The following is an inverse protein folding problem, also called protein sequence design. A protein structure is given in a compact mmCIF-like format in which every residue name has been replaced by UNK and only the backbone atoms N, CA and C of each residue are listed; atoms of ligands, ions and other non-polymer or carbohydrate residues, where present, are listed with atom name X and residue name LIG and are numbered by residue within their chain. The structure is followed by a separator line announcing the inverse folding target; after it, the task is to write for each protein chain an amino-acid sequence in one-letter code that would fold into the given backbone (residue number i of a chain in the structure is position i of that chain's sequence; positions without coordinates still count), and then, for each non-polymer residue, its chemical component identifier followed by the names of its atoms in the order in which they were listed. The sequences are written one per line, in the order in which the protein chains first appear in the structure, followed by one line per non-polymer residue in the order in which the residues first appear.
data_IF_927431421591
#
_entry.id   IF_927431421591
#
_cell.length_a   1.000
_cell.length_b   1.000
_cell.length_c   1.000
_cell.angle_alpha   90.00
_cell.angle_beta   90.00
_cell.angle_gamma   90.00
#
_symmetry.space_group_name_H-M   'P 1'
#
loop_
_entity.id
_entity.type
_entity.pdbx_description
1 polymer ?
#
# COMPACT_ATOMS: atom_id res chain seq x y z
N UNK A 1 -4.04 -21.07 39.50
CA UNK A 1 -3.78 -22.42 38.56
C UNK A 1 -4.94 -22.39 37.33
N UNK A 2 -4.43 -22.59 36.36
CA UNK A 2 -3.48 -22.54 35.45
C UNK A 2 -3.40 -21.50 34.47
N UNK A 3 -2.24 -20.86 34.20
CA UNK A 3 -2.00 -20.05 32.48
C UNK A 3 -2.30 -20.88 31.11
N UNK A 4 -3.10 -20.64 30.11
CA UNK A 4 -3.38 -21.14 29.37
C UNK A 4 -2.82 -19.80 27.87
N UNK A 5 -1.36 -19.08 28.27
CA UNK A 5 -0.96 -18.27 27.06
C UNK A 5 -0.14 -19.14 26.35
N UNK A 6 -0.60 -19.15 24.90
CA UNK A 6 0.09 -19.68 23.98
C UNK A 6 -0.69 -20.30 22.37
N UNK A 7 -1.49 -19.76 22.18
CA UNK A 7 -2.04 -20.22 20.29
C UNK A 7 -2.41 -18.90 19.77
N UNK A 8 -1.44 -17.92 19.08
CA UNK A 8 -1.35 -16.70 18.25
C UNK A 8 -0.23 -16.20 17.57
N UNK A 9 1.07 -16.80 17.96
CA UNK A 9 2.53 -16.24 18.08
C UNK A 9 2.55 -16.19 16.29
N UNK A 10 2.24 -17.23 15.55
CA UNK A 10 2.62 -17.51 14.09
C UNK A 10 2.18 -16.45 13.07
N UNK A 11 1.05 -15.66 13.64
CA UNK A 11 0.26 -15.02 11.98
C UNK A 11 0.69 -13.88 12.35
N UNK A 12 1.45 -13.13 13.42
CA UNK A 12 2.14 -12.41 13.21
C UNK A 12 3.86 -12.13 12.66
N UNK A 13 4.20 -13.20 12.50
CA UNK A 13 5.35 -13.67 12.26
C UNK A 13 5.19 -13.57 10.49
N UNK A 14 3.93 -14.02 9.38
CA UNK A 14 3.94 -13.30 8.37
C UNK A 14 3.65 -12.19 8.17
N UNK A 15 3.22 -11.06 8.59
CA UNK A 15 3.18 -9.78 8.06
C UNK A 15 4.19 -9.37 8.61
N UNK A 16 5.29 -9.74 9.35
CA UNK A 16 6.79 -8.94 9.06
C UNK A 16 7.45 -9.75 7.99
N UNK A 17 7.05 -10.58 7.32
CA UNK A 17 7.77 -11.53 6.52
C UNK A 17 7.44 -10.56 4.86
N UNK A 18 6.52 -10.14 4.69
CA UNK A 18 6.08 -9.22 3.63
C UNK A 18 6.54 -8.34 3.56
N UNK A 19 7.43 -7.38 4.60
CA UNK A 19 7.61 -5.62 4.15
C UNK A 19 9.30 -6.24 4.17
N UNK A 20 9.87 -7.01 4.67
CA UNK A 20 11.21 -7.21 4.48
C UNK A 20 11.80 -7.71 3.05
N UNK A 21 10.91 -7.81 2.37
CA UNK A 21 11.31 -8.41 0.56
C UNK A 21 11.74 -7.40 -0.44
N UNK A 22 11.06 -6.37 -0.13
CA UNK A 22 11.30 -5.20 -1.26
C UNK A 22 12.32 -4.16 -0.92
N UNK A 23 13.67 -4.20 -0.33
CA UNK A 23 14.08 -3.00 -0.03
C UNK A 23 15.56 -3.92 -1.24
N UNK A 24 15.69 -4.10 -2.38
CA UNK A 24 16.43 -4.71 -3.10
C UNK A 24 16.74 -4.84 -4.01
N UNK A 25 16.48 -3.12 -5.44
CA UNK A 25 17.17 -3.43 -6.51
C UNK A 25 17.76 -1.97 -6.96
N UNK A 26 18.81 -2.31 -6.73
CA UNK A 26 19.69 -1.67 -7.90
C UNK A 26 19.75 0.18 -8.29
N UNK A 27 20.81 0.59 -6.97
CA UNK A 27 21.79 1.87 -7.45
C UNK A 27 23.33 1.12 -8.16
N UNK A 28 22.97 0.82 -9.56
CA UNK A 28 24.20 0.94 -10.18
C UNK A 28 25.02 2.18 -10.47
N UNK A 29 25.63 2.09 -9.65
CA UNK A 29 26.79 3.57 -9.69
C UNK A 29 27.56 3.11 -11.31
N UNK A 30 27.10 4.45 -12.11
CA UNK A 30 28.34 4.32 -13.25
C UNK A 30 29.21 4.49 -13.10
N UNK A 31 31.11 3.64 -12.85
CA UNK A 31 31.64 4.14 -12.68
C UNK A 31 32.26 4.93 -13.80
N UNK A 32 33.01 5.65 -13.81
CA UNK A 32 33.02 7.06 -14.83
C UNK A 32 34.70 6.50 -15.27
N UNK A 33 34.74 6.11 -16.51
CA UNK A 33 35.95 5.58 -17.00
C UNK A 33 37.17 7.30 -17.18
N UNK A 34 38.18 6.87 -16.81
CA UNK A 34 39.25 8.28 -16.75
C UNK A 34 39.18 8.79 -18.25
N UNK A 35 39.57 10.50 -18.63
CA UNK A 35 39.27 11.39 -19.34
C UNK A 35 39.76 11.08 -20.63
N UNK A 36 39.11 10.59 -21.87
CA UNK A 36 40.57 10.62 -22.55
C UNK A 36 40.03 12.22 -23.03
N UNK A 37 41.22 12.87 -23.32
CA UNK A 37 41.21 14.16 -24.27
C UNK A 37 39.96 14.06 -25.26
N UNK A 38 38.91 15.16 -25.12
CA UNK A 38 38.15 15.53 -26.26
C UNK A 38 38.35 16.35 -27.23
N UNK A 39 38.52 16.40 -28.48
CA UNK A 39 37.73 17.80 -28.87
C UNK A 39 36.89 18.56 -28.72
N UNK A 40 36.71 19.72 -29.06
CA UNK A 40 35.47 20.51 -28.49
C UNK A 40 34.20 20.28 -28.75
N UNK A 41 33.82 20.28 -27.49
CA UNK A 41 32.47 20.07 -27.91
C UNK A 41 31.48 21.05 -28.34
N UNK A 42 30.25 20.68 -29.49
CA UNK A 42 29.60 21.28 -30.01
C UNK A 42 28.25 21.12 -28.85
N UNK A 43 27.34 22.13 -28.90
CA UNK A 43 26.54 22.03 -27.81
C UNK A 43 25.30 21.33 -28.09
N UNK A 44 25.49 20.60 -26.88
CA UNK A 44 24.76 19.34 -26.83
C UNK A 44 23.29 20.08 -27.03
N UNK A 45 21.92 19.49 -27.95
CA UNK A 45 20.65 20.06 -27.59
C UNK A 45 20.15 19.76 -25.97
N UNK A 46 20.07 20.95 -25.95
CA UNK A 46 19.21 20.70 -24.14
C UNK A 46 18.27 19.40 -24.16
N UNK A 47 18.70 18.76 -23.91
CA UNK A 47 17.67 17.34 -23.22
C UNK A 47 16.36 17.64 -23.34
N UNK A 48 15.25 17.63 -23.63
CA UNK A 48 13.62 17.69 -23.50
C UNK A 48 13.76 17.56 -22.45
N UNK A 49 13.42 18.60 -21.58
CA UNK A 49 13.29 18.65 -19.91
C UNK A 49 11.60 18.02 -20.06
N UNK A 50 11.52 16.73 -19.20
CA UNK A 50 10.64 16.31 -19.12
C UNK A 50 9.73 17.02 -18.65
N UNK A 51 8.57 17.29 -18.88
CA UNK A 51 7.53 17.76 -18.42
C UNK A 51 7.16 17.29 -17.04
N UNK A 52 6.96 18.19 -16.11
CA UNK A 52 6.65 18.17 -14.45
C UNK A 52 5.48 17.38 -14.34
N UNK A 53 5.53 15.92 -14.33
CA UNK A 53 4.03 15.25 -14.51
C UNK A 53 3.08 15.81 -13.17
N UNK A 54 1.71 16.43 -13.07
CA UNK A 54 0.84 16.59 -12.59
C UNK A 54 0.60 15.08 -11.62
N UNK A 55 0.16 16.00 -10.00
CA UNK A 55 -0.07 14.88 -9.44
C UNK A 55 -1.92 13.79 -9.75
N UNK A 56 -2.30 15.01 -9.85
CA UNK A 56 -3.82 14.24 -10.45
C UNK A 56 -3.54 13.88 -11.97
N UNK A 57 -2.64 13.38 -12.55
CA UNK A 57 -2.53 12.24 -13.74
C UNK A 57 -3.70 10.87 -13.57
N UNK A 58 -3.78 10.95 -14.48
CA UNK A 58 -5.06 9.28 -15.00
C UNK A 58 -4.41 8.12 -13.82
N UNK A 59 -3.21 7.84 -14.03
CA UNK A 59 -2.84 7.05 -13.55
C UNK A 59 -2.96 7.08 -12.06
N UNK A 60 -2.81 8.21 -11.13
CA UNK A 60 -3.31 8.20 -9.68
C UNK A 60 -4.69 8.22 -9.23
N UNK A 61 -5.29 8.85 -10.69
CA UNK A 61 -6.93 8.85 -10.40
C UNK A 61 -7.15 7.49 -9.78
N UNK A 62 -6.88 6.73 -11.51
CA UNK A 62 -6.93 4.88 -10.99
C UNK A 62 -6.49 4.53 -10.03
N UNK A 63 -4.99 4.68 -9.29
CA UNK A 63 -4.64 4.06 -8.42
C UNK A 63 -5.38 4.48 -6.63
N UNK A 64 -5.86 6.00 -6.61
CA UNK A 64 -6.64 6.10 -6.22
C UNK A 64 -8.06 5.53 -5.77
N UNK A 65 -8.66 5.74 -6.62
CA UNK A 65 -10.00 4.46 -7.15
C UNK A 65 -9.94 3.29 -6.71
N UNK A 66 -8.91 2.63 -7.10
CA UNK A 66 -8.25 1.33 -6.37
C UNK A 66 -8.35 1.12 -5.40
N UNK A 67 -7.64 2.11 -4.18
CA UNK A 67 -7.54 2.45 -3.14
C UNK A 67 -8.86 2.41 -2.36
N UNK A 68 -10.17 3.48 -2.59
CA UNK A 68 -11.14 3.45 -2.34
C UNK A 68 -11.92 2.08 -2.78
N UNK A 69 -12.05 1.67 -3.82
CA UNK A 69 -12.79 0.45 -4.35
C UNK A 69 -12.26 -0.93 -3.13
N UNK A 70 -10.99 -1.07 -2.84
CA UNK A 70 -10.33 -1.99 -2.12
C UNK A 70 -11.05 -2.02 -0.59
N UNK A 71 -10.47 -0.60 -0.03
CA UNK A 71 -10.79 -0.62 0.99
C UNK A 71 -13.05 -0.32 1.44
N UNK A 72 -13.52 -0.39 0.24
CA UNK A 72 -15.30 -0.25 0.09
C UNK A 72 -15.13 -2.16 0.46
N UNK A 73 -14.17 -2.68 -0.30
CA UNK A 73 -14.33 -4.39 -0.04
C UNK A 73 -13.90 -4.76 0.72
N UNK A 74 -12.67 -4.66 1.44
CA UNK A 74 -12.58 -4.76 3.19
C UNK A 74 -13.60 -4.49 3.69
N UNK A 75 -14.53 -3.67 3.89
CA UNK A 75 -15.29 -3.67 4.88
C UNK A 75 -16.44 -4.42 4.28
N UNK A 76 -17.14 -4.70 3.18
CA UNK A 76 -17.75 -5.74 2.85
C UNK A 76 -17.88 -7.12 3.67
N UNK A 77 -16.30 -7.45 2.83
CA UNK A 77 -15.66 -8.76 3.32
C UNK A 77 -15.86 -8.96 4.83
N UNK A 78 -15.09 -8.01 5.76
CA UNK A 78 -15.11 -7.69 7.25
C UNK A 78 -16.92 -8.38 7.58
N UNK A 79 -17.83 -7.23 7.17
CA UNK A 79 -19.02 -7.31 7.35
C UNK A 79 -19.79 -9.39 7.04
N UNK A 80 -19.53 -9.63 6.21
CA UNK A 80 -19.48 -10.52 5.38
C UNK A 80 -19.16 -11.80 6.88
N UNK A 81 -17.83 -11.25 6.77
CA UNK A 81 -17.04 -12.54 7.81
C UNK A 81 -17.56 -12.41 9.24
N UNK A 82 -18.08 -11.39 9.26
CA UNK A 82 -18.77 -11.26 11.08
C UNK A 82 -20.52 -12.05 10.86
N UNK A 83 -21.13 -11.36 9.68
CA UNK A 83 -22.46 -12.46 9.17
C UNK A 83 -22.23 -13.83 9.39
N UNK A 84 -21.32 -14.43 9.15
CA UNK A 84 -20.62 -15.91 9.29
C UNK A 84 -20.30 -16.78 10.59
N UNK A 85 -20.60 -16.09 11.71
CA UNK A 85 -20.37 -15.63 13.06
C UNK A 85 -18.74 -15.93 13.90
N UNK A 86 -18.00 -15.43 12.91
CA UNK A 86 -16.83 -15.13 13.35
C UNK A 86 -16.04 -13.58 13.75
N UNK A 87 -15.81 -13.61 14.65
CA UNK A 87 -14.79 -12.33 15.23
C UNK A 87 -13.76 -11.60 14.59
N UNK A 88 -13.56 -10.87 13.97
CA UNK A 88 -12.44 -10.22 13.89
C UNK A 88 -11.04 -9.74 14.65
N UNK A 89 -10.18 -10.63 14.37
CA UNK A 89 -9.04 -10.87 14.99
C UNK A 89 -8.30 -9.36 15.38
N UNK A 90 -8.40 -8.44 14.27
CA UNK A 90 -7.28 -7.24 13.69
C UNK A 90 -7.63 -6.04 14.63
N UNK A 91 -9.27 -5.98 14.80
CA UNK A 91 -10.18 -5.04 15.18
C UNK A 91 -10.79 -4.89 16.36
N UNK A 92 -10.87 -3.99 17.24
CA UNK A 92 -11.25 -4.33 18.65
C UNK A 92 -13.27 -3.87 18.29
N UNK A 93 -14.00 -5.12 19.21
CA UNK A 93 -15.21 -5.45 18.80
C UNK A 93 -16.17 -4.08 18.82
N UNK A 94 -15.61 -3.17 19.85
CA UNK A 94 -16.62 -1.93 19.58
C UNK A 94 -16.28 -0.99 18.62
N UNK A 95 -15.04 -0.79 17.68
CA UNK A 95 -15.39 -0.18 16.22
C UNK A 95 -15.98 -1.07 15.13
N UNK A 96 -15.66 -2.36 14.73
CA UNK A 96 -16.39 -3.42 13.84
C UNK A 96 -17.43 -3.31 13.97
N UNK A 97 -18.49 -3.06 15.44
CA UNK A 97 -20.02 -3.44 15.32
C UNK A 97 -20.45 -2.03 15.19
N UNK A 98 -20.06 -0.88 14.97
CA UNK A 98 -20.44 0.49 14.58
C UNK A 98 -20.20 0.79 12.89
N UNK A 99 -20.87 0.53 12.53
CA UNK A 99 -20.87 0.79 11.05
C UNK A 99 -20.51 2.07 10.30
N UNK A 100 -20.49 3.32 11.04
CA UNK A 100 -20.30 4.18 10.92
C UNK A 100 -18.67 4.44 11.26
N UNK A 101 -18.63 3.81 12.36
CA UNK A 101 -16.86 4.22 12.93
C UNK A 101 -16.29 3.25 12.01
N UNK A 102 -16.69 2.06 11.35
CA UNK A 102 -15.97 1.57 10.46
C UNK A 102 -15.58 2.07 9.14
N UNK A 103 -16.95 2.41 8.43
CA UNK A 103 -16.59 3.02 7.28
C UNK A 103 -15.96 4.63 7.40
N UNK A 104 -15.93 5.07 8.61
CA UNK A 104 -15.02 6.29 8.72
C UNK A 104 -13.57 5.89 9.24
N UNK A 105 -13.07 4.70 9.61
CA UNK A 105 -11.90 3.91 9.51
C UNK A 105 -10.78 3.63 8.12
N UNK A 106 -12.00 2.87 7.00
CA UNK A 106 -12.15 2.90 5.71
C UNK A 106 -11.43 4.07 5.07
N UNK A 107 -12.23 5.52 5.15
CA UNK A 107 -12.09 6.67 4.48
C UNK A 107 -10.80 7.30 4.60
N UNK A 108 -10.58 7.12 6.29
CA UNK A 108 -9.41 8.03 6.59
C UNK A 108 -8.11 6.99 6.26
N UNK A 109 -7.93 5.81 5.90
CA UNK A 109 -6.93 4.83 5.29
C UNK A 109 -7.10 4.92 4.24
N UNK A 110 -8.37 5.31 3.31
CA UNK A 110 -8.04 5.75 1.87
C UNK A 110 -7.56 7.25 2.02
N UNK A 111 -8.16 8.25 2.36
CA UNK A 111 -7.52 9.63 2.69
C UNK A 111 -5.91 9.45 3.15
N UNK A 112 -5.48 8.94 3.82
CA UNK A 112 -3.96 8.60 4.51
C UNK A 112 -3.26 8.19 3.20
N UNK A 113 -3.51 7.24 2.27
CA UNK A 113 -3.33 6.62 0.91
C UNK A 113 -3.06 7.68 0.05
N UNK A 114 -4.03 8.72 -0.36
CA UNK A 114 -3.29 9.81 -0.97
C UNK A 114 -2.76 10.84 -0.39
N UNK A 115 -2.96 11.32 0.74
CA UNK A 115 -2.06 12.28 1.41
C UNK A 115 -0.54 11.72 1.74
N UNK A 116 -0.41 10.48 1.66
CA UNK A 116 1.46 10.20 1.70
C UNK A 116 1.68 10.00 0.49
N UNK A 117 0.80 9.67 -0.97
CA UNK A 117 0.96 9.96 -2.25
C UNK A 117 1.49 11.44 -2.63
N UNK A 118 0.80 12.32 -1.79
CA UNK A 118 0.78 13.82 -2.56
C UNK A 118 1.90 14.40 -1.65
N UNK A 119 2.62 13.67 -0.55
CA UNK A 119 3.87 14.53 -0.15
C UNK A 119 4.70 13.60 -0.57
N UNK A 120 4.88 12.44 -1.10
CA UNK A 120 6.02 12.01 -2.05
C UNK A 120 6.23 12.89 -3.20
N UNK A 121 5.27 13.20 -3.75
CA UNK A 121 4.70 14.04 -5.20
C UNK A 121 5.44 15.13 -5.05
N UNK A 122 5.11 16.04 -3.59
CA UNK A 122 6.17 17.16 -3.59
C UNK A 122 7.43 17.23 -2.75
N UNK A 123 7.92 15.67 -2.71
CA UNK A 123 8.94 15.41 -2.40
C UNK A 123 10.17 15.03 -3.45
N UNK A 124 9.12 14.81 -4.80
CA UNK A 124 9.69 14.40 -6.00
C UNK A 124 10.31 13.02 -5.57
N UNK A 125 9.40 12.36 -4.96
CA UNK A 125 9.82 10.92 -5.23
C UNK A 125 8.59 10.15 -5.30
N UNK A 126 8.61 10.23 -7.21
CA UNK A 126 7.70 10.12 -7.73
C UNK A 126 7.17 8.53 -8.11
N UNK A 127 8.28 7.57 -8.01
CA UNK A 127 7.79 5.97 -7.93
C UNK A 127 7.94 5.89 -6.69
N UNK A 128 8.00 6.23 -5.66
CA UNK A 128 7.00 6.08 -4.18
C UNK A 128 5.44 6.26 -3.97
N UNK A 129 5.42 7.65 -4.67
CA UNK A 129 4.24 8.55 -4.62
C UNK A 129 3.19 7.10 -5.41
N UNK A 130 3.28 6.28 -6.51
CA UNK A 130 3.05 5.40 -7.05
C UNK A 130 2.92 3.68 -6.26
N UNK A 131 3.88 3.44 -5.90
CA UNK A 131 4.03 2.16 -5.01
C UNK A 131 3.34 2.36 -3.90
N UNK A 132 3.15 3.14 -3.05
CA UNK A 132 2.01 4.02 -1.69
C UNK A 132 0.34 3.08 -2.38
N UNK A 133 0.03 3.55 -3.07
CA UNK A 133 -1.17 2.69 -3.51
C UNK A 133 -1.06 1.27 -4.17
N UNK A 134 -0.81 1.39 -4.90
CA UNK A 134 -0.04 -0.55 -5.31
C UNK A 134 0.23 -1.37 -4.02
N UNK A 135 0.68 -0.55 -2.96
CA UNK A 135 1.04 -1.61 -1.90
C UNK A 135 0.00 -1.60 -1.16
N UNK A 136 -1.03 -0.88 -0.93
CA UNK A 136 -2.09 -0.53 -0.14
C UNK A 136 -2.75 -1.84 -0.81
N UNK A 137 -3.72 -1.77 -2.04
CA UNK A 137 -4.46 -1.99 -2.81
C UNK A 137 -3.81 -3.69 -2.48
N UNK A 138 -2.79 -3.99 -2.87
CA UNK A 138 -2.36 -5.52 -2.20
C UNK A 138 -2.59 -5.93 -1.15
N UNK A 139 -1.78 -5.73 0.01
CA UNK A 139 -2.67 -5.52 1.15
C UNK A 139 -3.92 -5.85 1.63
N UNK A 140 -5.05 -4.99 0.58
CA UNK A 140 -6.45 -4.72 1.40
C UNK A 140 -7.04 -5.92 0.66
N UNK A 141 -6.27 -6.43 -0.29
CA UNK A 141 -7.08 -7.51 -1.77
C UNK A 141 -6.69 -8.79 -0.98
N UNK A 142 -5.27 -8.59 -0.66
CA UNK A 142 -4.94 -9.66 0.22
C UNK A 142 -6.33 -10.25 1.88
N UNK A 143 -6.47 -9.01 2.00
CA UNK A 143 -7.16 -8.78 3.58
C UNK A 143 -8.72 -9.72 2.73
N UNK A 144 -9.72 -9.12 2.16
CA UNK A 144 -10.29 -9.06 1.21
C UNK A 144 -10.50 -10.87 0.75
N UNK A 145 -9.27 -11.43 0.12
CA UNK A 145 -9.32 -12.91 -0.30
C UNK A 145 -9.77 -13.94 0.75
N UNK A 146 -8.99 -13.34 1.58
CA UNK A 146 -8.75 -14.04 2.54
C UNK A 146 -9.88 -14.07 3.93
N UNK A 147 -10.64 -13.12 3.77
CA UNK A 147 -12.26 -13.12 4.64
C UNK A 147 -12.87 -13.72 3.82
N UNK A 148 -12.88 -14.05 2.71
CA UNK A 148 -13.88 -14.82 1.46
C UNK A 148 -13.75 -16.34 1.96
N UNK A 149 -12.04 -16.52 1.35
CA UNK A 149 -11.51 -17.85 1.47
C UNK A 149 -12.05 -18.56 2.39
N UNK A 150 -11.97 -18.19 3.95
CA UNK A 150 -12.70 -18.87 4.95
C UNK A 150 -14.18 -19.96 4.95
N UNK A 151 -14.01 -20.63 5.83
CA UNK A 151 -15.58 -21.22 5.81
C UNK A 151 -15.96 -20.82 6.78
N UNK A 152 -17.77 -20.97 6.75
CA UNK A 152 -18.65 -20.38 8.06
C UNK A 152 -18.31 -21.37 9.23
N UNK A 153 -18.58 -20.42 10.42
CA UNK A 153 -18.14 -21.20 11.00
C UNK A 153 -19.83 -21.74 11.99
N UNK A 154 -19.93 -22.38 12.15
CA UNK A 154 -21.63 -23.53 12.71
C UNK A 154 -21.45 -23.74 13.99
#
# INVERSE_FOLDING_TARGET
MSRHFFRGQNSFRAILFAIYFLAAASAHAQQLAPPNPRPASAPVPNAPSQSPHAFWDRTNILLFSGVAVFRGLDYASTRNFQARGRDEVLIPDDVVNNSAAFASLEAAGTLTSVGLSYWMHRANHHKIERWISIVHIGVTGFGVVRNYSLKTKH
#
